data_IF_862043072164
#
_entry.id   IF_862043072164
#
_cell.length_a   1.000
_cell.length_b   1.000
_cell.length_c   1.000
_cell.angle_alpha   90.00
_cell.angle_beta   90.00
_cell.angle_gamma   90.00
#
_symmetry.space_group_name_H-M   'P 1'
#
loop_
_entity.id
_entity.type
_entity.pdbx_description
1 polymer ?
#
# COMPACT_ATOMS: atom_id res chain seq x y z
N UNK A 1 21.06 66.46 20.96
CA UNK A 1 21.40 66.13 22.89
C UNK A 1 21.52 64.99 22.85
N UNK A 2 22.95 64.86 23.36
CA UNK A 2 23.29 63.54 23.61
C UNK A 2 23.77 62.91 22.45
N UNK A 3 24.95 62.57 21.93
CA UNK A 3 26.44 62.29 22.39
C UNK A 3 26.15 60.30 22.31
N UNK A 4 27.50 60.06 21.23
CA UNK A 4 28.43 59.41 21.11
C UNK A 4 28.62 58.21 21.99
N UNK A 5 28.96 57.32 21.68
CA UNK A 5 30.62 56.97 20.95
C UNK A 5 30.60 55.54 20.22
N UNK A 6 31.57 55.29 18.92
CA UNK A 6 32.90 54.84 18.91
C UNK A 6 32.54 53.51 19.09
N UNK A 7 33.35 52.55 17.74
CA UNK A 7 34.99 52.88 16.91
C UNK A 7 34.98 52.35 15.78
N UNK A 8 35.72 52.75 14.83
CA UNK A 8 35.76 51.71 13.87
C UNK A 8 37.27 51.15 13.48
N UNK A 9 37.60 50.25 12.65
CA UNK A 9 38.01 49.38 11.72
C UNK A 9 39.76 49.48 11.92
N UNK A 10 40.52 47.91 11.20
CA UNK A 10 41.56 48.43 9.90
C UNK A 10 42.44 47.33 10.17
N UNK A 11 42.43 46.24 9.91
CA UNK A 11 43.26 45.93 8.55
C UNK A 11 44.58 45.11 8.69
N UNK A 12 45.30 44.09 8.21
CA UNK A 12 46.78 44.20 7.76
C UNK A 12 46.77 42.40 7.28
N UNK A 13 46.22 42.14 5.65
CA UNK A 13 47.16 40.92 5.28
C UNK A 13 48.89 40.73 5.47
N UNK A 14 49.40 40.09 5.36
CA UNK A 14 50.47 39.37 3.83
C UNK A 14 51.14 38.05 4.14
N UNK A 15 51.53 37.83 3.24
CA UNK A 15 52.34 37.16 2.21
C UNK A 15 53.19 35.80 2.88
N UNK A 16 53.10 34.72 1.83
CA UNK A 16 54.00 33.50 1.52
C UNK A 16 54.78 34.06 2.01
N UNK A 17 55.71 33.17 2.81
CA UNK A 17 57.44 32.47 2.70
C UNK A 17 57.46 30.75 2.80
N UNK A 18 58.31 30.49 1.29
CA UNK A 18 58.55 29.02 1.27
C UNK A 18 59.79 28.60 1.46
N UNK A 19 59.55 27.36 1.79
CA UNK A 19 60.95 26.04 1.29
C UNK A 19 61.81 25.63 2.83
N UNK A 20 62.77 24.76 3.21
CA UNK A 20 62.64 23.91 2.34
C UNK A 20 62.42 22.54 2.58
N UNK A 21 62.17 21.19 1.84
CA UNK A 21 62.38 19.50 2.24
C UNK A 21 63.56 19.32 2.39
N UNK A 22 63.82 18.36 3.34
CA UNK A 22 64.87 17.41 3.49
C UNK A 22 64.79 16.03 2.67
N UNK A 23 65.73 15.09 2.40
CA UNK A 23 65.76 14.36 1.35
C UNK A 23 65.43 12.78 1.30
N UNK A 24 64.70 11.86 0.79
CA UNK A 24 64.87 10.47 1.42
C UNK A 24 66.31 9.68 1.73
N UNK A 25 65.78 8.93 2.45
CA UNK A 25 66.94 7.61 3.07
C UNK A 25 66.05 6.62 3.34
N UNK A 26 66.60 5.96 2.61
CA UNK A 26 66.08 4.21 2.24
C UNK A 26 66.77 3.32 3.13
N UNK A 27 65.98 3.18 3.81
CA UNK A 27 66.71 1.87 4.73
C UNK A 27 65.69 0.70 5.03
N UNK A 28 66.03 -0.44 4.68
CA UNK A 28 65.19 -1.83 5.22
C UNK A 28 65.81 -1.84 6.57
N UNK A 29 63.78 -2.66 6.63
CA UNK A 29 63.91 -3.25 7.97
C UNK A 29 62.87 -4.13 7.87
N UNK A 30 63.79 -5.69 7.50
CA UNK A 30 62.46 -6.76 7.89
C UNK A 30 62.42 -6.95 9.53
N UNK A 31 61.02 -6.89 9.38
CA UNK A 31 60.87 -7.52 10.87
C UNK A 31 59.25 -8.01 11.00
N UNK A 32 58.84 -9.08 10.64
CA UNK A 32 58.10 -10.24 11.03
C UNK A 32 56.72 -9.34 12.15
N UNK A 33 56.08 -8.79 12.40
CA UNK A 33 55.16 -9.19 13.59
C UNK A 33 53.15 -9.33 12.85
N UNK A 34 53.32 -10.20 13.93
CA UNK A 34 51.89 -11.03 13.89
C UNK A 34 50.64 -10.13 13.55
N UNK A 35 49.44 -9.67 12.71
CA UNK A 35 48.58 -8.89 12.64
C UNK A 35 47.51 -9.81 13.38
N UNK A 36 46.76 -9.79 14.01
CA UNK A 36 45.84 -10.41 14.82
C UNK A 36 44.69 -10.07 13.90
N UNK A 37 43.94 -11.25 13.26
CA UNK A 37 43.04 -11.06 12.33
C UNK A 37 41.69 -10.36 13.27
N UNK A 38 41.25 -9.31 13.78
CA UNK A 38 40.09 -8.46 14.33
C UNK A 38 38.92 -9.09 12.31
N UNK A 39 38.41 -10.18 13.19
CA UNK A 39 37.28 -10.53 12.10
C UNK A 39 36.35 -9.42 12.37
N UNK A 40 36.03 -8.27 11.40
CA UNK A 40 34.87 -7.59 11.09
C UNK A 40 33.65 -8.98 11.01
N UNK A 41 32.65 -8.85 12.13
CA UNK A 41 31.45 -9.03 11.77
C UNK A 41 30.48 -8.68 10.77
N UNK A 42 30.98 -8.64 9.45
CA UNK A 42 30.27 -8.14 8.49
C UNK A 42 28.98 -8.39 8.66
N UNK A 43 28.27 -7.54 9.04
CA UNK A 43 26.65 -7.36 9.05
C UNK A 43 25.88 -7.35 7.85
N UNK A 44 25.68 -8.73 7.21
CA UNK A 44 25.29 -8.90 5.87
C UNK A 44 23.36 -8.76 6.16
N UNK A 45 23.21 -7.02 5.57
CA UNK A 45 22.04 -6.65 5.98
C UNK A 45 21.66 -7.12 4.69
N UNK A 46 20.62 -7.90 5.21
CA UNK A 46 19.98 -8.68 4.08
C UNK A 46 18.64 -7.70 3.80
N UNK A 47 18.98 -7.18 2.30
CA UNK A 47 18.07 -6.53 2.11
C UNK A 47 16.64 -6.86 1.70
N UNK A 48 15.38 -6.70 2.26
CA UNK A 48 14.61 -7.34 2.48
C UNK A 48 13.79 -7.68 1.15
N UNK A 49 14.12 -6.74 0.25
CA UNK A 49 13.86 -6.94 -1.45
C UNK A 49 14.37 -6.70 -2.21
N UNK A 50 14.44 -7.10 -3.32
CA UNK A 50 15.90 -6.29 -4.74
C UNK A 50 14.61 -5.00 -5.48
N UNK A 51 13.47 -4.73 -5.08
CA UNK A 51 12.59 -3.83 -6.13
C UNK A 51 12.30 -3.06 -4.38
N UNK A 52 12.39 -1.30 -4.74
CA UNK A 52 11.36 -0.81 -3.69
C UNK A 52 9.87 -0.57 -4.00
N UNK A 53 9.45 -0.68 -3.36
CA UNK A 53 7.83 -0.47 -3.52
C UNK A 53 7.58 1.10 -3.72
N UNK A 54 8.23 1.75 -3.41
CA UNK A 54 8.12 3.33 -4.00
C UNK A 54 8.08 3.43 -5.70
N UNK A 55 8.66 2.27 -6.40
CA UNK A 55 8.96 2.19 -8.02
C UNK A 55 7.61 1.84 -8.50
N UNK A 56 6.51 1.20 -7.81
CA UNK A 56 5.49 1.23 -7.74
C UNK A 56 4.31 2.43 -7.55
N UNK A 57 4.58 3.26 -6.23
CA UNK A 57 3.80 4.61 -5.98
C UNK A 57 4.23 5.42 -7.24
N UNK A 58 5.67 5.41 -7.63
CA UNK A 58 6.22 6.70 -8.76
C UNK A 58 5.57 6.41 -10.18
N UNK A 59 5.84 4.91 -10.37
CA UNK A 59 4.57 4.52 -11.68
C UNK A 59 3.42 4.89 -11.68
N UNK A 60 2.37 4.83 -10.58
CA UNK A 60 0.69 4.63 -10.24
C UNK A 60 0.57 6.35 -10.59
N UNK A 61 1.37 7.22 -10.14
CA UNK A 61 1.49 8.95 -9.90
C UNK A 61 1.77 9.45 -11.13
N UNK A 62 2.87 8.70 -11.68
CA UNK A 62 3.35 9.79 -13.39
C UNK A 62 2.51 8.82 -14.33
N UNK A 63 2.20 7.92 -14.28
CA UNK A 63 0.69 7.15 -15.51
C UNK A 63 -0.67 8.03 -15.01
N UNK A 64 -1.39 8.11 -14.10
CA UNK A 64 -2.53 8.59 -13.35
C UNK A 64 -2.29 10.34 -14.00
N UNK A 65 -1.44 10.87 -14.02
CA UNK A 65 -0.85 12.24 -14.67
C UNK A 65 -1.24 12.13 -16.28
N UNK A 66 -0.97 11.26 -16.86
CA UNK A 66 -1.17 11.45 -18.48
C UNK A 66 -2.51 11.14 -18.84
N UNK A 67 -3.11 10.20 -17.97
CA UNK A 67 -4.76 10.06 -17.99
C UNK A 67 -6.03 11.41 -17.70
N UNK A 68 -5.33 11.89 -16.12
CA UNK A 68 -5.98 13.29 -15.87
C UNK A 68 -5.29 14.36 -14.94
N UNK A 69 -5.67 15.41 -14.38
CA UNK A 69 -5.21 16.54 -13.46
C UNK A 69 -5.05 15.90 -12.08
N UNK A 70 -4.20 15.34 -11.54
CA UNK A 70 -3.93 14.94 -10.28
C UNK A 70 -3.54 16.11 -9.65
N UNK A 71 -4.23 16.05 -8.37
CA UNK A 71 -4.30 17.40 -7.22
C UNK A 71 -4.06 16.74 -6.06
N UNK A 72 -3.19 17.35 -4.63
CA UNK A 72 -2.93 16.74 -3.83
C UNK A 72 -3.85 16.98 -2.84
N UNK A 73 -4.88 15.98 -2.09
CA UNK A 73 -5.84 15.79 -1.36
C UNK A 73 -5.44 16.58 0.21
N UNK A 74 -6.15 17.85 0.56
CA UNK A 74 -6.39 17.81 1.91
C UNK A 74 -5.53 17.07 2.97
N UNK A 75 -5.75 15.80 2.83
CA UNK A 75 -4.96 14.83 3.81
C UNK A 75 -3.65 15.02 3.51
N UNK A 76 -3.22 15.52 3.21
CA UNK A 76 -1.39 15.50 2.20
C UNK A 76 -1.02 16.65 3.60
N UNK A 77 -2.16 17.46 3.69
CA UNK A 77 -1.04 18.20 5.15
C UNK A 77 -1.12 17.91 6.26
N UNK A 78 -1.89 16.75 6.70
CA UNK A 78 -2.18 15.91 8.02
C UNK A 78 -0.75 14.67 8.01
N UNK A 79 -1.19 13.98 6.54
CA UNK A 79 -0.39 12.77 6.81
C UNK A 79 0.89 12.82 5.21
N UNK A 80 1.69 12.50 5.80
CA UNK A 80 3.13 12.94 5.16
C UNK A 80 4.27 11.88 4.86
N UNK A 81 4.90 11.93 5.98
CA UNK A 81 5.87 10.71 6.44
C UNK A 81 5.53 11.21 8.48
N UNK A 82 6.22 9.58 8.99
CA UNK A 82 6.48 9.64 10.12
C UNK A 82 7.36 8.47 10.48
N UNK A 83 8.33 8.54 11.61
CA UNK A 83 9.42 7.87 12.13
C UNK A 83 8.79 6.55 12.71
N UNK A 84 8.65 5.17 13.00
CA UNK A 84 8.09 4.50 13.58
C UNK A 84 8.77 4.48 15.44
N UNK A 85 8.29 3.55 16.37
CA UNK A 85 8.93 3.56 17.30
C UNK A 85 10.14 3.29 17.55
N UNK A 86 10.46 2.67 16.65
CA UNK A 86 11.76 1.97 16.56
C UNK A 86 13.11 2.75 16.09
N UNK A 87 12.72 3.68 15.64
CA UNK A 87 13.31 4.94 15.41
C UNK A 87 14.12 4.69 14.18
N UNK A 88 13.78 3.41 13.58
CA UNK A 88 14.58 2.88 12.15
C UNK A 88 13.52 2.78 11.01
N UNK A 89 12.30 2.40 11.18
CA UNK A 89 11.26 2.38 10.44
C UNK A 89 11.01 3.21 10.25
N UNK A 90 10.86 3.37 8.23
CA UNK A 90 10.02 5.13 7.57
C UNK A 90 8.78 4.51 7.35
N UNK A 91 7.53 5.45 7.67
CA UNK A 91 6.16 5.23 6.87
C UNK A 91 6.33 6.53 5.84
N UNK A 92 5.59 6.43 4.73
CA UNK A 92 5.38 7.48 3.79
C UNK A 92 3.99 7.51 3.45
N UNK A 93 3.66 8.46 3.43
CA UNK A 93 1.98 8.37 2.88
C UNK A 93 1.98 9.83 1.89
N UNK A 94 0.96 9.39 1.00
CA UNK A 94 0.77 10.02 -0.24
C UNK A 94 -0.57 10.64 -0.73
N UNK A 95 -1.36 11.31 -0.99
CA UNK A 95 -2.95 11.37 -1.31
C UNK A 95 -3.36 12.44 -1.87
N UNK A 96 -4.19 11.57 -2.87
CA UNK A 96 -4.56 12.98 -4.11
C UNK A 96 -6.29 12.78 -4.63
N UNK A 97 -6.34 13.43 -5.04
CA UNK A 97 -7.58 13.35 -5.85
C UNK A 97 -7.85 13.60 -7.31
N UNK A 98 -8.78 13.23 -8.13
CA UNK A 98 -9.25 14.07 -9.69
C UNK A 98 -10.53 13.72 -9.80
N UNK A 99 -10.79 14.75 -10.74
CA UNK A 99 -12.22 14.82 -10.92
C UNK A 99 -13.13 13.53 -11.03
N UNK A 100 -12.75 12.36 -10.93
CA UNK A 100 -13.85 11.14 -10.95
C UNK A 100 -13.08 10.43 -9.70
N UNK A 101 -11.75 10.96 -9.35
CA UNK A 101 -11.76 10.03 -7.81
C UNK A 101 -11.56 10.53 -6.60
N UNK A 102 -12.28 10.60 -6.01
CA UNK A 102 -12.70 11.10 -4.23
C UNK A 102 -10.90 11.22 -3.34
N UNK A 103 -10.26 9.71 -3.63
CA UNK A 103 -8.93 9.49 -3.11
C UNK A 103 -8.18 8.74 -3.47
N UNK A 104 -6.73 9.11 -4.34
CA UNK A 104 -5.76 7.65 -4.84
C UNK A 104 -4.95 8.08 -3.19
N UNK A 105 -4.70 7.04 -2.54
CA UNK A 105 -3.60 6.91 -1.84
C UNK A 105 -2.91 6.15 -1.48
N UNK A 106 -1.67 5.95 -1.56
CA UNK A 106 -0.77 5.14 -1.01
C UNK A 106 -0.10 5.35 0.30
N UNK A 107 0.40 3.94 0.72
CA UNK A 107 1.12 4.10 2.11
C UNK A 107 2.43 3.31 1.91
N UNK A 108 3.59 3.62 1.97
CA UNK A 108 4.81 2.93 2.00
C UNK A 108 5.33 2.50 3.35
N UNK A 109 5.89 1.41 3.44
CA UNK A 109 6.65 1.53 4.74
C UNK A 109 7.58 0.56 4.45
N UNK A 110 8.73 1.39 5.27
CA UNK A 110 10.73 0.81 4.65
C UNK A 110 11.15 0.80 6.04
N UNK A 111 11.97 -0.80 6.54
CA UNK A 111 12.28 -1.01 7.74
C UNK A 111 13.01 -2.00 7.47
N UNK A 112 14.09 -2.13 8.51
CA UNK A 112 15.35 -3.56 7.75
C UNK A 112 14.97 -4.92 7.47
N UNK A 113 13.51 -5.33 8.09
CA UNK A 113 13.19 -6.23 7.61
C UNK A 113 11.77 -6.53 7.20
N UNK A 114 11.59 -5.22 6.81
CA UNK A 114 9.94 -5.72 6.34
C UNK A 114 9.77 -4.33 5.18
N UNK A 115 9.27 -4.42 4.17
CA UNK A 115 8.60 -3.93 3.54
C UNK A 115 7.03 -3.40 3.38
N UNK A 116 6.25 -2.49 3.20
CA UNK A 116 5.04 -2.59 3.39
C UNK A 116 4.16 -1.42 1.85
N UNK A 117 3.35 -2.03 1.30
CA UNK A 117 2.77 -1.04 0.36
C UNK A 117 1.26 -1.51 1.06
N UNK A 118 0.46 -0.03 0.92
CA UNK A 118 -1.35 -0.29 0.87
C UNK A 118 -1.49 0.67 -0.55
N UNK A 119 -1.93 0.72 -1.13
CA UNK A 119 -2.47 1.54 -2.48
C UNK A 119 -3.40 1.08 -3.16
N UNK A 120 -4.62 2.44 -3.01
CA UNK A 120 -6.12 2.45 -3.45
C UNK A 120 -6.53 3.61 -4.44
N UNK A 121 -7.45 3.19 -4.89
CA UNK A 121 -7.81 5.14 -5.48
C UNK A 121 -9.27 4.48 -5.30
N UNK A 122 -9.94 5.24 -4.43
CA UNK A 122 -11.88 5.24 -4.42
C UNK A 122 -12.27 6.54 -5.14
N UNK A 123 -13.19 5.93 -5.85
CA UNK A 123 -13.95 6.87 -6.98
C UNK A 123 -14.66 7.48 -6.28
N UNK A 124 -15.47 8.56 -7.14
CA UNK A 124 -16.62 9.15 -6.22
C UNK A 124 -18.04 8.71 -6.89
N UNK A 125 -18.78 8.92 -5.95
CA UNK A 125 -19.90 7.90 -6.02
C UNK A 125 -21.01 8.42 -7.14
N UNK A 126 -20.69 8.84 -8.32
CA UNK A 126 -20.87 9.21 -9.53
C UNK A 126 -20.33 8.32 -10.54
N UNK A 127 -19.08 7.56 -10.26
CA UNK A 127 -18.53 6.54 -10.99
C UNK A 127 -18.67 5.18 -10.41
N UNK A 128 -19.13 4.93 -10.77
CA UNK A 128 -19.39 3.46 -10.03
C UNK A 128 -17.96 2.14 -10.17
N UNK A 129 -16.66 2.78 -10.21
CA UNK A 129 -15.67 2.08 -10.64
C UNK A 129 -15.16 1.42 -9.62
N UNK A 130 -14.61 -0.25 -10.35
CA UNK A 130 -14.12 -0.52 -9.06
C UNK A 130 -12.94 0.14 -8.48
N UNK A 131 -12.64 -0.36 -6.91
CA UNK A 131 -11.72 0.51 -6.22
C UNK A 131 -10.45 -0.49 -6.58
N UNK A 132 -9.62 -0.19 -6.99
CA UNK A 132 -7.89 -0.21 -7.32
C UNK A 132 -7.72 -0.81 -6.08
N UNK A 133 -7.15 -1.42 -5.77
CA UNK A 133 -6.47 -1.87 -4.31
C UNK A 133 -4.85 -2.93 -4.68
N UNK A 134 -4.12 -2.40 -3.93
CA UNK A 134 -3.03 -3.13 -3.69
C UNK A 134 -2.17 -3.17 -2.43
N UNK A 135 -2.06 -4.05 -1.74
CA UNK A 135 -1.94 -4.76 -0.60
C UNK A 135 -0.39 -5.62 -0.49
N UNK A 136 0.24 -5.31 -0.35
CA UNK A 136 1.73 -6.03 -0.76
C UNK A 136 2.31 -5.88 0.81
N UNK A 137 3.23 -7.01 1.14
CA UNK A 137 3.89 -7.11 2.59
C UNK A 137 4.90 -8.13 2.20
N UNK A 138 5.85 -8.06 2.61
CA UNK A 138 7.08 -8.42 2.25
C UNK A 138 8.00 -8.52 3.51
N UNK A 139 8.34 -9.70 4.13
CA UNK A 139 8.73 -9.37 5.42
C UNK A 139 10.14 -10.97 4.77
N UNK A 140 11.42 -10.88 5.50
CA UNK A 140 12.31 -11.55 5.09
C UNK A 140 12.45 -12.00 4.01
N UNK A 141 12.02 -13.47 4.08
CA UNK A 141 11.43 -14.27 2.54
C UNK A 141 10.55 -14.61 2.38
N UNK A 142 9.00 -13.69 3.06
CA UNK A 142 7.99 -14.25 2.74
C UNK A 142 6.82 -13.02 2.19
N UNK A 143 6.35 -12.92 0.86
CA UNK A 143 5.36 -12.16 0.45
C UNK A 143 4.10 -12.24 0.61
N UNK A 144 3.38 -11.44 0.66
CA UNK A 144 1.54 -11.41 0.82
C UNK A 144 1.45 -10.94 0.48
N UNK A 145 0.74 -10.89 -0.70
CA UNK A 145 0.04 -9.81 -2.07
C UNK A 145 -1.40 -9.68 -2.04
N UNK A 146 -1.81 -8.99 -2.05
CA UNK A 146 -3.12 -8.84 -2.78
C UNK A 146 -3.21 -7.80 -4.04
N UNK A 147 -3.11 -7.66 -5.28
CA UNK A 147 -3.75 -6.90 -6.17
C UNK A 147 -5.05 -6.92 -6.93
N UNK A 148 -5.49 -6.28 -6.59
CA UNK A 148 -7.09 -6.55 -7.21
C UNK A 148 -7.77 -4.81 -7.77
N UNK A 149 -8.72 -5.07 -8.81
CA UNK A 149 -9.69 -4.06 -9.03
C UNK A 149 -11.03 -4.96 -7.65
N UNK A 150 -11.04 -4.36 -6.84
CA UNK A 150 -12.29 -4.56 -6.06
C UNK A 150 -13.42 -4.60 -6.34
N UNK A 151 -14.26 -5.36 -6.74
CA UNK A 151 -15.68 -4.69 -7.02
C UNK A 151 -16.37 -3.55 -6.37
N UNK A 152 -17.04 -2.88 -6.68
CA UNK A 152 -17.74 -2.19 -5.77
C UNK A 152 -19.09 -2.48 -5.71
N UNK A 153 -20.14 -3.20 -6.48
CA UNK A 153 -20.89 -4.34 -6.22
C UNK A 153 -20.91 -5.28 -6.61
N UNK A 154 -21.43 -6.21 -5.47
CA UNK A 154 -21.30 -7.71 -5.81
C UNK A 154 -21.13 -8.79 -6.97
N UNK A 155 -20.28 -9.32 -7.31
CA UNK A 155 -20.14 -9.44 -8.77
C UNK A 155 -20.57 -11.12 -8.98
N UNK A 156 -21.27 -11.77 -8.02
CA UNK A 156 -21.96 -12.93 -7.76
C UNK A 156 -23.16 -12.60 -8.04
N UNK A 157 -23.89 -11.50 -7.22
CA UNK A 157 -25.64 -11.57 -7.71
C UNK A 157 -25.74 -10.49 -8.53
N UNK A 158 -24.64 -9.89 -8.89
CA UNK A 158 -24.53 -8.64 -9.69
C UNK A 158 -23.94 -8.79 -10.87
N UNK A 159 -25.07 -9.59 -12.04
CA UNK A 159 -24.25 -10.01 -13.22
C UNK A 159 -23.74 -9.15 -14.45
N UNK A 160 -24.72 -8.29 -14.27
CA UNK A 160 -24.71 -6.42 -15.20
C UNK A 160 -23.62 -5.76 -15.11
N UNK A 161 -23.14 -5.77 -13.30
CA UNK A 161 -21.81 -5.20 -12.71
C UNK A 161 -20.52 -5.75 -13.02
N UNK A 162 -20.95 -7.26 -13.26
CA UNK A 162 -19.55 -8.02 -13.58
C UNK A 162 -19.17 -8.50 -14.85
N UNK A 163 -20.13 -8.34 -15.61
CA UNK A 163 -20.30 -8.25 -17.46
C UNK A 163 -19.36 -6.74 -17.40
N UNK A 164 -20.15 -5.53 -17.33
CA UNK A 164 -19.52 -4.16 -17.50
C UNK A 164 -18.31 -4.16 -17.27
N UNK A 165 -17.55 -4.79 -16.03
CA UNK A 165 -15.85 -4.32 -15.29
C UNK A 165 -14.91 -5.47 -15.60
N UNK A 166 -15.69 -6.84 -16.06
CA UNK A 166 -14.34 -8.10 -15.09
C UNK A 166 -14.83 -8.81 -16.63
N UNK A 167 -15.41 -9.21 -17.44
CA UNK A 167 -15.39 -10.11 -18.63
C UNK A 167 -14.50 -9.98 -19.43
N UNK A 168 -13.84 -8.87 -19.91
CA UNK A 168 -12.71 -7.88 -20.82
C UNK A 168 -11.30 -7.96 -20.15
N UNK A 169 -11.49 -8.16 -18.45
CA UNK A 169 -10.21 -8.85 -17.44
C UNK A 169 -9.92 -9.70 -17.53
N UNK A 170 -10.50 -11.04 -17.48
CA UNK A 170 -10.30 -12.29 -17.48
C UNK A 170 -8.93 -12.74 -17.88
N UNK A 171 -9.07 -12.47 -19.10
CA UNK A 171 -7.78 -12.65 -19.70
C UNK A 171 -6.16 -12.46 -19.21
N UNK A 172 -6.29 -10.66 -18.60
CA UNK A 172 -5.58 -10.41 -17.51
C UNK A 172 -4.99 -11.02 -16.39
N UNK A 173 -6.60 -11.87 -16.13
CA UNK A 173 -6.54 -12.58 -14.42
C UNK A 173 -5.64 -13.30 -14.72
N UNK A 174 -6.36 -14.73 -15.78
CA UNK A 174 -5.42 -16.13 -16.12
C UNK A 174 -4.26 -15.68 -15.79
N UNK A 175 -4.08 -14.98 -16.90
CA UNK A 175 -2.21 -14.93 -16.91
C UNK A 175 -1.30 -14.43 -15.95
N UNK A 176 -1.70 -13.67 -14.67
CA UNK A 176 -0.99 -13.55 -13.34
C UNK A 176 -1.01 -14.31 -12.19
N UNK A 177 -2.76 -15.46 -12.69
CA UNK A 177 -2.95 -16.50 -11.95
C UNK A 177 -2.07 -18.34 -11.89
N UNK A 178 -1.89 -17.48 -13.12
CA UNK A 178 -0.20 -18.44 -13.54
C UNK A 178 0.96 -18.38 -12.86
N UNK A 179 1.44 -17.05 -12.99
CA UNK A 179 2.51 -16.44 -12.49
C UNK A 179 2.70 -16.47 -11.26
N UNK A 180 1.52 -15.98 -10.48
CA UNK A 180 1.33 -15.27 -8.77
C UNK A 180 0.27 -16.74 -8.27
N UNK A 181 0.60 -17.90 -8.03
CA UNK A 181 -0.25 -18.87 -7.96
C UNK A 181 -1.20 -18.83 -6.44
N UNK A 182 -2.36 -18.71 -6.54
CA UNK A 182 -2.88 -18.66 -5.18
C UNK A 182 -2.57 -18.94 -4.07
N UNK A 183 -2.58 -18.13 -2.62
CA UNK A 183 -2.02 -17.97 -1.72
C UNK A 183 -2.59 -19.06 -0.88
N UNK A 184 -3.52 -19.70 -1.07
CA UNK A 184 -4.04 -21.04 -0.17
C UNK A 184 -5.36 -20.35 0.62
N UNK A 185 -5.49 -20.66 1.52
CA UNK A 185 -6.93 -19.99 2.66
C UNK A 185 -6.67 -18.76 2.98
N UNK A 186 -7.90 -18.17 3.12
CA UNK A 186 -7.65 -16.41 3.76
C UNK A 186 -9.17 -16.73 4.16
N UNK A 187 -9.06 -15.59 5.26
CA UNK A 187 -10.42 -14.82 5.69
C UNK A 187 -11.50 -15.25 4.92
N UNK A 188 -12.74 -16.10 4.82
CA UNK A 188 -13.59 -16.37 4.47
C UNK A 188 -14.29 -14.83 3.93
N UNK A 189 -14.77 -14.22 4.54
CA UNK A 189 -15.64 -13.05 4.24
C UNK A 189 -15.24 -11.70 3.30
N UNK A 190 -13.78 -12.07 3.31
CA UNK A 190 -13.07 -10.97 2.30
C UNK A 190 -12.87 -11.44 1.08
N UNK A 191 -13.86 -12.62 0.71
CA UNK A 191 -14.18 -12.72 -0.40
C UNK A 191 -15.45 -12.17 -1.36
N UNK A 192 -16.14 -11.56 -0.22
CA UNK A 192 -17.40 -10.70 -0.28
C UNK A 192 -16.79 -9.39 -1.42
N UNK A 193 -15.52 -9.08 -1.17
CA UNK A 193 -14.95 -7.72 -1.71
C UNK A 193 -13.61 -7.85 -2.85
N UNK A 194 -13.65 -9.28 -3.26
CA UNK A 194 -12.74 -9.70 -4.30
C UNK A 194 -13.06 -9.69 -5.51
N UNK A 195 -12.72 -9.65 -6.52
CA UNK A 195 -13.16 -9.62 -8.03
C UNK A 195 -12.53 -10.99 -8.79
N UNK A 196 -12.83 -11.51 -9.71
CA UNK A 196 -12.86 -12.72 -10.43
C UNK A 196 -11.39 -12.87 -10.59
N UNK A 197 -10.54 -11.59 -10.76
CA UNK A 197 -9.78 -11.58 -11.10
C UNK A 197 -8.04 -10.95 -10.57
N UNK A 198 -8.52 -11.32 -8.97
CA UNK A 198 -7.62 -10.93 -7.63
C UNK A 198 -6.91 -12.26 -8.01
N UNK A 199 -5.74 -11.07 -7.69
CA UNK A 199 -4.34 -11.89 -6.80
C UNK A 199 -3.64 -11.66 -5.52
N UNK A 200 -4.73 -12.75 -5.05
CA UNK A 200 -4.38 -13.46 -3.77
C UNK A 200 -3.08 -14.13 -3.56
N UNK A 201 -1.53 -13.94 -3.15
CA UNK A 201 -0.58 -15.04 -3.57
C UNK A 201 0.36 -15.07 -2.58
N UNK A 202 0.62 -15.88 -1.93
CA UNK A 202 2.04 -16.23 -0.92
C UNK A 202 3.30 -16.63 -1.59
N UNK A 203 4.11 -15.98 -2.05
CA UNK A 203 5.61 -16.20 -1.85
C UNK A 203 6.88 -16.10 -1.53
N UNK A 204 8.11 -16.90 -2.12
CA UNK A 204 9.13 -16.85 -1.44
C UNK A 204 10.18 -15.77 -2.20
N UNK A 205 10.28 -14.69 -1.82
CA UNK A 205 11.34 -13.75 -2.11
C UNK A 205 12.44 -13.97 -3.08
N UNK A 206 12.40 -13.86 -4.31
CA UNK A 206 13.33 -13.63 -5.64
C UNK A 206 13.29 -12.69 -6.40
N UNK A 207 14.26 -12.43 -7.26
CA UNK A 207 14.37 -11.34 -8.42
C UNK A 207 13.03 -11.02 -9.71
N UNK A 208 12.98 -12.65 -9.87
CA UNK A 208 11.54 -13.17 -10.40
C UNK A 208 10.57 -12.82 -10.20
N UNK A 209 10.31 -13.54 -8.95
CA UNK A 209 8.93 -13.07 -8.68
C UNK A 209 8.52 -11.82 -8.32
N UNK A 210 9.57 -10.72 -8.22
CA UNK A 210 9.28 -9.12 -7.69
C UNK A 210 9.02 -8.72 -8.63
N UNK A 211 9.74 -8.63 -10.11
CA UNK A 211 9.64 -8.55 -11.39
C UNK A 211 7.82 -8.91 -11.80
N UNK A 212 7.34 -10.45 -11.41
CA UNK A 212 6.23 -10.57 -12.36
C UNK A 212 5.46 -9.69 -11.15
N UNK A 213 5.55 -9.38 -9.55
CA UNK A 213 4.67 -8.78 -9.14
C UNK A 213 4.53 -6.96 -9.71
N UNK A 214 6.01 -6.64 -9.87
CA UNK A 214 5.96 -5.16 -10.80
C UNK A 214 4.81 -5.27 -12.08
N UNK A 215 5.11 -6.09 -13.24
CA UNK A 215 4.77 -6.38 -14.28
C UNK A 215 3.06 -6.29 -13.83
N UNK A 216 2.59 -7.51 -12.93
CA UNK A 216 0.90 -7.62 -12.71
C UNK A 216 0.43 -6.12 -12.12
N UNK A 217 1.38 -5.27 -11.31
CA UNK A 217 0.40 -4.01 -10.95
C UNK A 217 0.45 -3.05 -12.19
N UNK A 218 1.31 -2.96 -13.04
CA UNK A 218 1.80 -2.03 -13.89
C UNK A 218 0.63 -2.23 -14.56
N UNK A 219 0.35 -3.43 -14.85
CA UNK A 219 -1.25 -4.34 -16.40
C UNK A 219 -2.43 -3.85 -15.47
N UNK A 220 -2.54 -3.85 -14.05
CA UNK A 220 -3.91 -3.87 -13.44
C UNK A 220 -3.83 -2.15 -13.31
N UNK A 221 -2.98 -1.72 -12.82
CA UNK A 221 -3.16 -0.56 -12.76
C UNK A 221 -3.63 0.54 -14.13
N UNK A 222 -3.09 0.00 -15.53
CA UNK A 222 -3.10 0.31 -16.59
C UNK A 222 -4.76 0.02 -16.91
N UNK A 223 -5.06 -1.37 -17.05
CA UNK A 223 -6.63 -1.49 -17.17
C UNK A 223 -7.52 -0.94 -16.36
N UNK A 224 -7.14 -0.67 -14.66
CA UNK A 224 -8.14 0.31 -14.08
C UNK A 224 -7.92 1.75 -14.55
N UNK A 225 -6.97 2.29 -14.91
CA UNK A 225 -7.27 3.46 -15.88
C UNK A 225 -7.85 4.00 -17.10
N UNK A 226 -7.82 2.60 -17.93
CA UNK A 226 -8.84 2.37 -18.96
C UNK A 226 -10.32 2.53 -18.79
N UNK A 227 -10.31 1.90 -17.40
CA UNK A 227 -12.12 1.77 -16.83
C UNK A 227 -12.62 3.26 -16.57
N UNK A 228 -11.77 3.53 -15.50
CA UNK A 228 -11.54 5.42 -15.45
C UNK A 228 -11.65 6.10 -16.44
N UNK A 229 -11.43 5.91 -17.53
CA UNK A 229 -11.39 6.89 -18.72
C UNK A 229 -12.73 6.83 -19.42
N UNK A 230 -12.89 5.19 -19.71
CA UNK A 230 -14.57 4.90 -19.72
C UNK A 230 -15.91 5.00 -19.23
N UNK A 231 -15.25 5.70 -17.42
CA UNK A 231 -16.62 5.58 -16.79
C UNK A 231 -17.11 6.48 -17.08
N UNK A 232 -18.75 6.65 -17.49
CA UNK A 232 -19.87 7.42 -17.41
C UNK A 232 -20.27 8.14 -16.04
N UNK A 233 -20.51 9.50 -15.88
CA UNK A 233 -20.72 10.11 -14.41
C UNK A 233 -22.40 9.23 -14.68
N UNK A 234 -22.77 8.80 -12.80
CA UNK A 234 -24.10 8.47 -13.05
C UNK A 234 -24.88 10.05 -12.66
N UNK A 235 -26.61 9.86 -13.23
CA UNK A 235 -26.68 11.16 -12.77
C UNK A 235 -27.87 10.87 -11.87
N UNK A 236 -28.44 9.22 -11.77
CA UNK A 236 -29.85 8.97 -10.94
C UNK A 236 -29.52 9.30 -9.47
N UNK A 237 -29.99 10.09 -8.62
CA UNK A 237 -29.19 9.91 -7.28
C UNK A 237 -29.19 8.79 -6.39
N UNK A 238 -30.57 7.57 -7.08
CA UNK A 238 -30.70 6.63 -6.67
C UNK A 238 -29.77 5.61 -6.62
N UNK A 239 -29.20 5.68 -7.64
CA UNK A 239 -27.88 4.74 -8.19
C UNK A 239 -26.77 5.16 -7.38
N UNK A 240 -26.43 6.67 -7.54
CA UNK A 240 -25.26 7.06 -6.81
C UNK A 240 -25.22 6.98 -5.17
N UNK A 241 -26.74 6.66 -4.59
CA UNK A 241 -26.79 6.34 -3.46
C UNK A 241 -26.42 5.06 -3.13
N UNK A 242 -26.76 4.37 -4.15
CA UNK A 242 -26.47 2.43 -4.13
C UNK A 242 -25.01 2.81 -3.80
N UNK A 243 -24.41 3.92 -4.69
CA UNK A 243 -22.78 3.55 -5.07
C UNK A 243 -22.35 3.83 -3.38
N UNK A 244 -22.65 4.80 -3.06
CA UNK A 244 -22.12 6.09 -1.70
C UNK A 244 -22.05 4.55 -0.71
N UNK A 245 -23.01 3.94 -0.77
CA UNK A 245 -23.59 3.13 0.59
C UNK A 245 -22.36 1.71 0.16
N UNK A 246 -22.75 1.14 -0.87
CA UNK A 246 -21.69 0.07 -1.27
C UNK A 246 -19.88 0.17 -1.15
N UNK A 247 -19.74 1.86 -1.57
CA UNK A 247 -18.20 2.07 -0.68
C UNK A 247 -17.86 1.98 0.88
N UNK A 248 -19.24 3.00 1.33
CA UNK A 248 -19.04 2.85 2.99
C UNK A 248 -18.93 1.57 3.41
N UNK A 249 -19.54 0.97 3.17
CA UNK A 249 -19.86 -0.93 3.29
C UNK A 249 -17.84 -1.59 3.22
N UNK A 250 -17.52 -1.08 2.18
CA UNK A 250 -16.27 -1.17 1.70
C UNK A 250 -15.06 -0.86 2.92
N UNK A 251 -15.50 0.13 2.82
CA UNK A 251 -14.34 1.18 3.93
C UNK A 251 -14.56 0.62 5.33
N UNK A 252 -16.06 0.34 5.40
CA UNK A 252 -16.00 0.03 7.10
C UNK A 252 -15.32 -1.17 7.56
N UNK A 253 -16.23 -2.20 6.37
CA UNK A 253 -14.96 -3.53 6.70
C UNK A 253 -13.93 -3.76 6.75
N UNK A 254 -12.75 -2.41 5.85
CA UNK A 254 -12.02 -3.09 5.73
C UNK A 254 -11.36 -2.06 7.14
N UNK A 255 -11.81 -0.82 7.46
CA UNK A 255 -11.39 -0.21 9.23
C UNK A 255 -11.35 -0.89 9.72
N UNK A 256 -12.66 -2.02 10.25
CA UNK A 256 -12.34 -3.09 11.20
C UNK A 256 -11.74 -4.35 11.16
N UNK A 257 -11.63 -4.73 10.25
CA UNK A 257 -11.30 -6.27 9.88
C UNK A 257 -9.74 -6.60 8.84
N UNK A 258 -9.27 -5.06 8.45
CA UNK A 258 -7.77 -5.11 7.84
C UNK A 258 -6.65 -5.71 8.50
N UNK A 259 -5.97 -6.90 7.91
CA UNK A 259 -4.89 -7.81 8.55
C UNK A 259 -3.74 -6.80 9.02
N UNK A 260 -3.55 -5.92 8.25
CA UNK A 260 -2.56 -4.90 8.36
C UNK A 260 -2.32 -3.75 10.01
N UNK A 261 -3.47 -3.95 10.44
CA UNK A 261 -4.02 -3.16 11.59
C UNK A 261 -2.92 -3.60 12.88
N UNK A 262 -2.44 -4.83 13.53
CA UNK A 262 -1.56 -5.21 14.11
C UNK A 262 -0.11 -4.85 14.03
N UNK A 263 0.32 -4.80 12.36
CA UNK A 263 1.40 -4.19 12.31
C UNK A 263 1.58 -2.47 12.42
N UNK A 264 0.61 -1.85 11.71
CA UNK A 264 0.88 -0.44 12.68
C UNK A 264 0.85 -0.35 13.64
N UNK A 265 -0.15 -0.42 14.45
CA UNK A 265 -0.15 -1.29 15.88
C UNK A 265 1.16 -1.41 16.44
N UNK A 266 1.66 -2.16 16.29
CA UNK A 266 3.36 -2.45 16.87
C UNK A 266 4.24 -1.27 16.46
N UNK A 267 3.99 -0.33 15.63
CA UNK A 267 4.88 0.25 14.56
C UNK A 267 4.86 1.96 15.00
N UNK A 268 3.82 2.52 15.51
CA UNK A 268 3.55 3.90 15.81
C UNK A 268 2.28 3.79 17.04
N UNK A 269 2.09 2.84 17.63
CA UNK A 269 0.98 2.90 18.71
C UNK A 269 -0.33 2.54 18.43
N UNK A 270 -1.35 2.22 19.26
CA UNK A 270 -2.54 2.19 19.43
C UNK A 270 -3.76 3.06 18.69
N UNK A 271 -3.19 4.59 19.22
CA UNK A 271 -3.71 5.64 18.81
C UNK A 271 -3.69 6.28 17.59
N UNK A 272 -2.42 6.14 16.91
CA UNK A 272 -1.85 6.62 16.05
C UNK A 272 -2.20 5.93 14.74
N UNK A 273 -2.02 4.46 14.98
CA UNK A 273 -2.56 3.45 14.23
C UNK A 273 -4.41 3.41 13.79
N UNK A 274 -4.88 3.89 14.96
CA UNK A 274 -6.41 3.92 14.65
C UNK A 274 -6.83 5.26 13.91
N UNK A 275 -5.99 6.01 14.26
CA UNK A 275 -6.38 7.44 13.33
C UNK A 275 -5.73 7.42 12.28
N UNK A 276 -4.47 6.67 12.13
CA UNK A 276 -4.05 6.61 10.50
C UNK A 276 -4.90 5.27 9.45
N UNK A 277 -5.29 4.62 10.30
CA UNK A 277 -6.81 3.87 9.55
C UNK A 277 -7.81 4.13 9.19
N UNK A 278 -8.27 4.87 10.19
CA UNK A 278 -9.71 5.30 9.83
C UNK A 278 -10.03 6.63 8.83
N UNK A 279 -9.04 8.06 9.25
CA UNK A 279 -8.77 9.04 8.71
C UNK A 279 -7.77 8.77 7.67
N UNK A 280 -6.55 8.40 7.62
CA UNK A 280 -6.24 8.10 5.88
C UNK A 280 -6.60 6.57 5.00
N UNK A 281 -6.24 5.97 5.56
CA UNK A 281 -6.19 4.65 4.65
C UNK A 281 -7.53 4.18 4.20
N UNK A 282 -8.64 4.36 5.11
CA UNK A 282 -9.98 4.15 4.85
C UNK A 282 -10.97 5.52 4.89
N UNK A 283 -10.08 6.40 4.95
CA UNK A 283 -10.67 8.09 5.00
C UNK A 283 -12.62 8.14 3.94
N UNK A 284 -13.05 8.53 4.77
CA UNK A 284 -14.81 8.35 4.02
C UNK A 284 -15.58 7.81 4.81
N UNK A 285 -15.33 7.04 5.85
CA UNK A 285 -16.29 6.04 7.09
C UNK A 285 -17.14 7.30 7.69
N UNK A 286 -16.79 8.21 7.98
CA UNK A 286 -17.39 9.22 8.25
C UNK A 286 -18.53 10.48 8.29
N UNK A 287 -17.34 10.91 6.55
CA UNK A 287 -18.19 11.56 5.28
C UNK A 287 -19.45 10.96 4.83
N UNK A 288 -18.91 9.71 4.20
CA UNK A 288 -20.16 8.61 3.24
C UNK A 288 -21.16 7.93 3.65
N UNK A 289 -21.03 7.95 5.03
CA UNK A 289 -22.29 6.95 5.42
C UNK A 289 -22.50 6.91 7.04
N UNK A 290 -23.94 6.66 7.69
CA UNK A 290 -24.27 6.50 8.97
C UNK A 290 -24.03 5.38 9.47
N UNK A 291 -24.21 4.09 8.58
CA UNK A 291 -24.33 2.58 9.27
C UNK A 291 -22.87 2.32 9.75
N UNK A 292 -23.20 1.80 11.07
CA UNK A 292 -22.20 0.91 11.92
C UNK A 292 -21.48 -0.06 11.29
N UNK A 293 -20.55 -0.70 11.50
CA UNK A 293 -20.25 -1.82 11.17
C UNK A 293 -21.07 -2.88 11.41
N UNK A 294 -21.90 -3.49 12.50
CA UNK A 294 -22.61 -4.09 13.17
C UNK A 294 -24.21 -4.38 11.78
N UNK A 295 -24.25 -3.06 11.60
CA UNK A 295 -25.84 -2.78 10.43
C UNK A 295 -25.41 -3.17 9.31
N UNK A 296 -24.29 -3.35 8.73
CA UNK A 296 -23.78 -4.12 7.34
C UNK A 296 -23.36 -5.44 7.96
N UNK A 297 -22.75 -6.25 8.82
CA UNK A 297 -21.99 -7.10 9.28
C UNK A 297 -22.47 -7.91 10.20
N UNK A 298 -24.13 -8.10 10.57
CA UNK A 298 -24.60 -8.25 12.06
C UNK A 298 -23.78 -9.95 12.04
N UNK A 299 -23.38 -10.72 11.76
CA UNK A 299 -22.56 -12.00 12.32
C UNK A 299 -21.61 -11.92 13.20
N UNK A 300 -20.82 -10.32 12.97
CA UNK A 300 -20.22 -10.19 14.06
C UNK A 300 -20.35 -9.72 15.39
N UNK A 301 -22.03 -9.50 15.93
CA UNK A 301 -22.23 -9.41 17.46
C UNK A 301 -21.83 -10.07 18.02
N UNK A 302 -21.29 -9.70 19.23
CA UNK A 302 -20.84 -10.85 20.71
C UNK A 302 -22.29 -10.72 21.01
N UNK A 303 -21.47 -11.85 22.05
CA UNK A 303 -22.68 -11.56 23.39
C UNK A 303 -22.72 -10.83 24.30
N UNK A 304 -22.14 -9.57 24.12
CA UNK A 304 -21.67 -8.59 25.42
C UNK A 304 -22.55 -7.23 24.31
N UNK A 305 -22.54 -7.36 23.23
CA UNK A 305 -23.10 -6.74 22.27
C UNK A 305 -22.26 -5.45 21.92
N UNK A 306 -21.03 -6.23 21.64
CA UNK A 306 -19.77 -5.25 21.03
C UNK A 306 -19.43 -6.30 19.74
N UNK A 307 -17.93 -5.32 18.79
CA UNK A 307 -17.87 -6.44 17.53
C UNK A 307 -16.97 -7.41 18.25
N UNK A 308 -17.31 -8.47 17.45
CA UNK A 308 -16.45 -9.78 17.43
C UNK A 308 -15.18 -9.78 17.34
N UNK A 309 -13.97 -9.74 18.40
CA UNK A 309 -12.81 -9.88 17.89
C UNK A 309 -12.25 -10.35 17.34
N UNK A 310 -12.76 -11.61 16.93
CA UNK A 310 -12.38 -12.39 16.07
C UNK A 310 -12.63 -11.53 14.24
N UNK A 311 -11.18 -11.91 13.33
CA UNK A 311 -11.11 -11.81 12.23
C UNK A 311 -12.28 -12.19 11.37
N UNK A 312 -12.12 -13.31 11.69
CA UNK A 312 -13.57 -14.11 10.60
C UNK A 312 -14.45 -14.94 11.75
N UNK A 313 -15.47 -14.66 11.43
CA UNK A 313 -16.71 -15.31 12.05
C UNK A 313 -16.92 -17.27 11.96
N UNK A 314 -16.45 -17.24 10.37
CA UNK A 314 -16.43 -18.20 8.84
C UNK A 314 -15.19 -19.15 9.54
N UNK A 315 -14.30 -18.50 9.82
CA UNK A 315 -13.01 -18.97 9.81
C UNK A 315 -12.53 -18.55 8.05
N UNK A 316 -10.87 -19.75 8.05
CA UNK A 316 -10.60 -19.38 7.24
C UNK A 316 -10.56 -20.18 5.80
N UNK A 317 -11.15 -19.97 4.76
CA UNK A 317 -11.74 -20.97 3.70
C UNK A 317 -10.94 -20.50 2.05
N UNK A 318 -11.04 -21.47 1.11
CA UNK A 318 -10.69 -20.83 0.01
C UNK A 318 -9.22 -21.56 -0.36
N UNK A 319 -9.20 -22.85 -0.01
CA UNK A 319 -7.80 -23.03 -0.04
C UNK A 319 -7.18 -23.31 -1.68
N UNK A 320 -8.18 -23.52 -2.53
CA UNK A 320 -7.96 -23.11 -3.53
C UNK A 320 -9.12 -22.29 -4.36
N UNK A 321 -8.23 -21.54 -5.58
CA UNK A 321 -8.95 -19.97 -6.16
C UNK A 321 -10.50 -20.41 -6.37
N UNK A 322 -11.18 -19.37 -5.56
CA UNK A 322 -12.78 -19.77 -5.88
C UNK A 322 -13.46 -19.34 -6.92
N UNK A 323 -12.84 -19.00 -8.05
CA UNK A 323 -13.49 -18.40 -9.47
C UNK A 323 -12.65 -19.15 -9.97
N UNK A 324 -13.43 -19.70 -11.50
CA UNK A 324 -13.56 -20.87 -12.51
C UNK A 324 -12.80 -20.06 -13.69
N UNK A 325 -11.90 -20.55 -15.00
CA UNK A 325 -11.85 -19.78 -15.55
C UNK A 325 -12.24 -18.86 -16.71
N UNK A 326 -13.96 -18.52 -16.41
CA UNK A 326 -14.12 -17.84 -16.45
C UNK A 326 -14.75 -16.27 -15.87
N UNK A 327 -14.43 -16.62 -14.66
CA UNK A 327 -14.60 -16.07 -13.45
C UNK A 327 -16.01 -16.25 -12.75
N UNK A 328 -16.25 -17.45 -12.95
CA UNK A 328 -17.95 -17.86 -12.21
C UNK A 328 -17.00 -18.39 -10.93
N UNK A 329 -17.75 -17.67 -9.84
CA UNK A 329 -17.69 -18.46 -8.72
C UNK A 329 -17.75 -19.58 -8.59
N UNK A 330 -17.28 -20.54 -8.14
CA UNK A 330 -16.96 -22.15 -7.84
C UNK A 330 -16.65 -22.82 -6.49
N UNK A 331 -16.55 -21.28 -5.65
CA UNK A 331 -16.52 -21.78 -4.04
C UNK A 331 -17.14 -22.26 -3.46
N UNK A 332 -17.09 -23.72 -2.98
CA UNK A 332 -18.03 -24.29 -2.04
C UNK A 332 -19.00 -23.18 -1.17
N UNK A 333 -20.37 -23.24 -1.16
CA UNK A 333 -21.10 -22.29 -0.70
C UNK A 333 -20.55 -22.36 0.69
N UNK A 334 -20.52 -21.24 1.81
CA UNK A 334 -20.05 -21.12 2.93
C UNK A 334 -21.48 -21.34 3.77
N UNK A 335 -22.37 -21.54 3.25
CA UNK A 335 -23.63 -22.40 3.94
C UNK A 335 -23.22 -24.30 4.25
N UNK A 336 -22.45 -24.36 5.15
CA UNK A 336 -23.28 -25.38 6.13
C UNK A 336 -23.15 -24.88 7.67
#
# INVERSE_FOLDING_TARGET
>A
MGSSSSSSSSLLSLSLMLKPKPALMTINYNGNSHWSRRKKKGHCLLRVSAISYQDFIDFSLNETKRHTLLLPSPLQEKYSSMIALDGQTRLEMSSFETPRIRLLRSMSIEGEAMQVLDIAAFPKPEFDLPIFCGNFFTATNTNIVVLDLNPLHDVVSRRDYKEKYYDRLMPLGLKYTELLPWGGKLTSESIKFFSPIVIWTKFTSSKYKHEVLYSAFVEYYKAWLELMEQAVEETDPSRIMSNLEAQHRYLTWRAEKDPGHGVLKRLIGEKLAKDLLRNFLFSGIDEVGSKTFLDYFPEYWSEDGTISEKRSIVGKGFENRPWDKNGEFVGNDLRN
#
